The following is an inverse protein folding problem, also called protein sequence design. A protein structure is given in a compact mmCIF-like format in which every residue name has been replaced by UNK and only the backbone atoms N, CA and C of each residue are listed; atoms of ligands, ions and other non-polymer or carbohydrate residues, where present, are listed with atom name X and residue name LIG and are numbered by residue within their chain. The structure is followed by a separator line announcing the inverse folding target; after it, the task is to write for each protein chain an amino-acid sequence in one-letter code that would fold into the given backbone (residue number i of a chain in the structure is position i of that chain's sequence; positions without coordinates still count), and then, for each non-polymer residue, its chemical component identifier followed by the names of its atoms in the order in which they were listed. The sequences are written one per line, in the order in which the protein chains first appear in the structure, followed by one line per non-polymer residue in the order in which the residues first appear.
data_IF_968444045355
#
_entry.id   IF_968444045355
#
_cell.length_a   1.000
_cell.length_b   1.000
_cell.length_c   1.000
_cell.angle_alpha   90.00
_cell.angle_beta   90.00
_cell.angle_gamma   90.00
#
_symmetry.space_group_name_H-M   'P 1'
#
loop_
_entity.id
_entity.type
_entity.pdbx_description
1 polymer ?
#
# COMPACT_ATOMS: atom_id res chain seq x y z
N UNK A 1 -8.63 50.98 -6.42
CA UNK A 1 -9.31 50.16 -5.21
C UNK A 1 -10.21 48.64 -5.77
N UNK A 2 -10.62 48.88 -6.87
CA UNK A 2 -11.48 47.57 -7.48
C UNK A 2 -10.49 46.29 -8.04
N UNK A 3 -9.06 46.49 -8.61
CA UNK A 3 -7.88 45.60 -9.46
C UNK A 3 -7.81 44.66 -7.94
N UNK A 4 -8.09 44.56 -6.43
CA UNK A 4 -7.55 43.94 -5.55
C UNK A 4 -9.05 42.87 -5.30
N UNK A 5 -10.03 43.91 -5.03
CA UNK A 5 -11.25 43.09 -4.86
C UNK A 5 -11.72 42.11 -5.94
N UNK A 6 -11.36 42.56 -7.34
CA UNK A 6 -11.38 41.54 -8.39
C UNK A 6 -10.17 40.20 -8.31
N UNK A 7 -9.43 40.34 -7.63
CA UNK A 7 -8.21 39.10 -7.80
C UNK A 7 -8.43 38.62 -6.62
N UNK A 8 -8.99 39.00 -5.55
CA UNK A 8 -9.11 38.58 -4.14
C UNK A 8 -10.73 37.30 -4.38
N UNK A 9 -11.65 38.12 -5.49
CA UNK A 9 -12.56 37.37 -5.89
C UNK A 9 -12.47 36.35 -6.59
N UNK A 10 -11.50 36.70 -7.48
CA UNK A 10 -11.38 35.31 -8.33
C UNK A 10 -11.04 34.06 -7.94
N UNK A 11 -9.50 34.72 -6.68
CA UNK A 11 -9.08 33.54 -6.03
C UNK A 11 -10.01 33.07 -5.06
N UNK A 12 -10.74 33.48 -4.21
CA UNK A 12 -12.26 32.82 -3.61
C UNK A 12 -13.20 31.73 -3.98
N UNK A 13 -13.31 32.04 -5.34
CA UNK A 13 -13.75 31.57 -6.35
C UNK A 13 -13.58 30.00 -6.66
N UNK A 14 -12.08 30.39 -7.47
CA UNK A 14 -11.33 29.30 -7.56
C UNK A 14 -11.18 28.05 -6.51
N UNK A 15 -10.72 28.69 -5.14
CA UNK A 15 -10.74 27.64 -4.17
C UNK A 15 -11.59 27.10 -3.73
N UNK A 16 -13.05 27.97 -3.79
CA UNK A 16 -14.42 27.21 -3.77
C UNK A 16 -14.61 26.20 -4.77
N UNK A 17 -14.44 26.62 -5.87
CA UNK A 17 -14.22 25.17 -7.24
C UNK A 17 -13.62 24.27 -6.77
N UNK A 18 -12.09 24.22 -6.70
CA UNK A 18 -11.46 23.64 -5.93
C UNK A 18 -12.22 22.84 -4.92
N UNK A 19 -12.28 23.05 -4.16
CA UNK A 19 -12.89 22.31 -2.56
C UNK A 19 -14.34 21.48 -2.99
N UNK A 20 -15.49 22.11 -4.39
CA UNK A 20 -16.03 21.16 -4.59
C UNK A 20 -15.70 20.22 -5.34
N UNK A 21 -15.23 20.60 -6.60
CA UNK A 21 -14.57 19.63 -6.77
C UNK A 21 -14.09 18.16 -5.81
N UNK A 22 -13.34 18.69 -5.00
CA UNK A 22 -12.62 17.37 -4.15
C UNK A 22 -13.74 16.98 -3.54
N UNK A 23 -14.60 17.63 -3.05
CA UNK A 23 -15.79 17.64 -2.16
C UNK A 23 -17.00 16.50 -2.31
N UNK A 24 -17.07 16.02 -3.70
CA UNK A 24 -17.81 15.04 -4.39
C UNK A 24 -17.07 14.26 -4.62
N UNK A 25 -15.88 13.60 -4.21
CA UNK A 25 -14.78 12.41 -4.39
C UNK A 25 -14.94 11.40 -3.59
N UNK A 26 -16.30 11.39 -2.52
CA UNK A 26 -15.95 10.02 -1.53
C UNK A 26 -17.55 10.28 -1.04
N UNK A 27 -18.04 9.13 -1.07
CA UNK A 27 -18.89 8.21 -0.82
C UNK A 27 -20.03 8.16 -1.68
N UNK A 28 -19.77 7.28 -2.61
CA UNK A 28 -21.16 6.21 -2.58
C UNK A 28 -20.89 5.21 -3.92
N UNK A 29 -21.18 3.67 -3.30
CA UNK A 29 -21.09 2.79 -3.77
C UNK A 29 -19.58 2.07 -3.19
N UNK A 30 -19.41 1.70 -1.98
CA UNK A 30 -18.81 0.08 -1.60
C UNK A 30 -20.14 0.07 -0.93
N UNK A 31 -21.22 -0.86 -1.29
CA UNK A 31 -22.53 -1.52 -0.84
C UNK A 31 -22.74 -2.55 -1.88
N UNK A 32 -21.92 -3.54 -2.76
CA UNK A 32 -22.38 -4.42 -3.61
C UNK A 32 -21.65 -6.09 -3.52
N UNK A 33 -21.06 -6.13 -2.18
CA UNK A 33 -20.22 -7.60 -2.00
C UNK A 33 -21.31 -8.01 -0.74
N UNK A 34 -22.28 -7.75 -0.89
CA UNK A 34 -22.81 -8.71 0.41
C UNK A 34 -24.24 -9.37 -0.25
N UNK A 35 -24.00 -9.86 -1.63
CA UNK A 35 -24.91 -10.85 -1.89
C UNK A 35 -23.65 -12.03 -2.21
N UNK A 36 -24.13 -12.99 -0.87
CA UNK A 36 -23.29 -14.55 -0.82
C UNK A 36 -24.12 -15.20 -2.34
N UNK A 37 -22.83 -15.83 -3.06
CA UNK A 37 -23.25 -16.92 -3.65
C UNK A 37 -23.71 -18.04 -3.45
N UNK A 38 -24.92 -18.64 -3.86
CA UNK A 38 -25.57 -19.42 -3.54
C UNK A 38 -24.68 -20.67 -4.17
N UNK A 39 -23.74 -21.07 -4.74
CA UNK A 39 -23.24 -22.22 -5.03
C UNK A 39 -21.88 -22.48 -4.51
N UNK A 40 -21.25 -23.19 -3.52
CA UNK A 40 -20.63 -23.99 -4.03
C UNK A 40 -21.18 -25.33 -2.69
N UNK A 41 -22.06 -26.67 -3.31
CA UNK A 41 -22.10 -27.72 -2.40
C UNK A 41 -20.71 -28.38 -1.83
N UNK A 42 -21.25 -28.38 -0.58
CA UNK A 42 -20.10 -29.06 0.53
C UNK A 42 -19.85 -30.36 -0.24
N UNK A 43 -18.59 -30.11 -1.24
CA UNK A 43 -17.70 -31.27 -1.56
C UNK A 43 -16.44 -31.42 -0.35
N UNK A 44 -16.32 -31.48 0.70
CA UNK A 44 -15.83 -32.37 1.77
C UNK A 44 -14.58 -32.84 0.86
N UNK A 45 -13.72 -31.77 0.48
CA UNK A 45 -12.07 -31.92 0.57
C UNK A 45 -11.97 -32.18 2.42
N UNK A 46 -11.20 -33.47 2.41
CA UNK A 46 -10.69 -33.47 4.07
C UNK A 46 -9.47 -31.92 3.84
N UNK A 47 -9.55 -31.21 4.72
CA UNK A 47 -8.46 -30.20 4.70
C UNK A 47 -7.49 -31.43 5.22
N UNK A 48 -6.59 -31.26 4.72
CA UNK A 48 -5.14 -32.24 4.90
C UNK A 48 -4.79 -32.17 6.34
N UNK A 49 -5.02 -32.95 7.25
CA UNK A 49 -4.79 -33.10 8.89
C UNK A 49 -4.42 -32.05 9.16
N UNK A 50 -4.40 -31.25 9.74
CA UNK A 50 -3.01 -30.40 10.70
C UNK A 50 -1.74 -30.95 10.41
N UNK A 51 -1.32 -30.42 9.35
CA UNK A 51 0.19 -30.96 9.13
C UNK A 51 0.66 -29.66 9.37
N UNK A 52 1.92 -29.93 10.19
CA UNK A 52 2.84 -28.86 10.68
C UNK A 52 3.31 -27.61 9.50
N UNK A 53 3.02 -26.74 9.88
CA UNK A 53 3.14 -25.48 9.36
C UNK A 53 4.69 -26.06 8.13
N UNK A 54 4.84 -26.24 7.63
CA UNK A 54 5.59 -26.49 6.32
C UNK A 54 7.13 -25.62 7.12
N UNK A 55 8.07 -26.20 7.89
CA UNK A 55 8.99 -25.47 7.96
C UNK A 55 9.52 -24.70 6.45
N UNK A 56 9.66 -23.93 6.25
CA UNK A 56 10.46 -23.34 5.17
C UNK A 56 11.35 -23.82 4.72
N UNK A 57 11.68 -24.83 3.54
CA UNK A 57 13.06 -25.82 3.42
C UNK A 57 14.01 -24.48 3.34
N UNK A 58 15.12 -24.77 3.78
CA UNK A 58 16.52 -23.81 3.52
C UNK A 58 16.38 -24.11 1.86
N UNK A 59 16.56 -22.43 1.42
CA UNK A 59 16.88 -21.94 0.20
C UNK A 59 18.55 -22.34 -0.17
N UNK A 60 18.19 -22.86 -1.50
CA UNK A 60 19.60 -22.89 -2.20
C UNK A 60 20.86 -21.64 -1.87
N UNK A 61 21.91 -21.77 -1.64
CA UNK A 61 23.23 -20.34 -2.21
C UNK A 61 22.68 -19.35 -3.10
N UNK A 62 22.25 -18.23 -3.34
CA UNK A 62 21.27 -17.57 -4.51
C UNK A 62 20.11 -17.36 -4.37
N UNK A 63 19.07 -18.55 -3.91
CA UNK A 63 17.71 -18.90 -4.25
C UNK A 63 17.06 -17.37 -3.76
N UNK A 64 17.69 -16.40 -2.54
CA UNK A 64 16.94 -15.40 -1.96
C UNK A 64 16.73 -15.38 -0.60
N UNK A 65 15.76 -15.07 0.32
CA UNK A 65 15.57 -15.10 1.39
C UNK A 65 14.08 -15.79 1.52
N UNK A 66 14.39 -17.44 2.30
CA UNK A 66 12.98 -17.56 2.77
C UNK A 66 12.04 -16.87 3.80
N UNK A 67 11.10 -17.60 3.78
CA UNK A 67 9.59 -16.38 4.50
C UNK A 67 9.77 -17.18 6.12
N UNK A 68 9.70 -15.94 6.75
CA UNK A 68 9.96 -15.60 8.27
C UNK A 68 11.32 -15.44 8.29
N UNK A 69 12.12 -15.78 7.34
CA UNK A 69 13.82 -14.79 7.74
C UNK A 69 14.14 -13.74 8.04
N UNK A 70 15.52 -13.27 8.81
CA UNK A 70 15.08 -12.21 9.17
C UNK A 70 15.11 -10.90 8.32
N UNK A 71 14.92 -10.33 8.34
CA UNK A 71 15.52 -8.98 7.36
C UNK A 71 16.77 -8.25 6.90
N UNK A 72 17.18 -8.37 5.99
CA UNK A 72 18.93 -8.07 5.90
C UNK A 72 18.73 -6.61 6.08
N UNK A 73 20.07 -6.34 7.13
CA UNK A 73 20.04 -4.79 7.74
C UNK A 73 20.49 -3.87 6.64
N UNK A 74 19.89 -2.81 5.42
CA UNK A 74 20.40 -2.15 5.02
C UNK A 74 20.29 -0.65 5.42
N UNK A 75 20.98 0.57 4.54
CA UNK A 75 20.53 1.28 4.76
C UNK A 75 20.76 2.72 3.78
N UNK A 76 20.23 3.43 3.46
CA UNK A 76 19.94 4.03 1.86
C UNK A 76 19.72 5.51 2.07
N UNK A 77 20.33 6.71 1.67
CA UNK A 77 20.25 8.01 1.35
C UNK A 77 18.77 8.26 0.60
N UNK A 78 17.72 8.78 1.38
CA UNK A 78 16.51 8.82 0.49
C UNK A 78 16.75 10.29 -0.21
N UNK A 79 15.65 10.65 -0.59
CA UNK A 79 15.23 11.87 -1.64
C UNK A 79 16.60 13.03 -1.04
N UNK A 80 16.25 13.32 0.15
CA UNK A 80 17.44 14.94 0.70
C UNK A 80 18.16 14.29 0.67
N UNK A 81 18.85 13.27 0.77
CA UNK A 81 20.34 12.35 0.82
C UNK A 81 20.12 12.00 3.01
N UNK A 82 19.14 11.87 3.15
CA UNK A 82 19.36 11.74 4.87
C UNK A 82 19.27 10.14 4.96
N UNK A 83 20.02 9.68 5.77
CA UNK A 83 20.06 8.17 5.94
C UNK A 83 19.31 7.39 6.60
N UNK A 84 18.26 6.72 6.11
CA UNK A 84 17.52 5.83 6.30
C UNK A 84 17.74 4.43 6.48
N UNK A 85 17.74 3.74 7.49
CA UNK A 85 17.39 2.25 7.81
C UNK A 85 16.54 1.41 7.84
N UNK A 86 16.36 0.04 7.30
CA UNK A 86 15.33 -0.80 7.21
C UNK A 86 14.82 -0.80 8.63
N UNK A 87 15.94 -0.76 9.73
CA UNK A 87 15.49 -1.05 10.95
C UNK A 87 14.92 0.05 11.55
N UNK A 88 14.86 1.13 11.20
CA UNK A 88 13.65 2.57 11.61
C UNK A 88 11.93 2.25 11.62
N UNK A 89 11.61 1.06 9.98
CA UNK A 89 10.62 0.58 10.06
C UNK A 89 10.52 -0.59 10.85
N UNK A 90 11.01 -1.05 12.03
CA UNK A 90 10.55 -2.21 12.79
C UNK A 90 9.62 -2.38 13.69
N UNK A 91 8.52 -3.58 13.74
CA UNK A 91 7.59 -3.19 13.89
C UNK A 91 6.04 -3.16 13.55
N UNK A 92 6.54 -2.33 11.61
CA UNK A 92 5.58 -2.45 10.79
C UNK A 92 5.30 -3.11 9.25
N UNK A 93 4.02 -3.49 8.64
CA UNK A 93 4.23 -4.35 7.68
C UNK A 93 5.25 -3.20 6.32
N UNK A 94 5.76 -3.93 5.70
CA UNK A 94 6.39 -2.34 4.75
C UNK A 94 6.90 -4.09 3.50
N UNK A 95 6.68 -3.30 2.28
CA UNK A 95 7.00 -3.90 1.26
C UNK A 95 7.73 -2.29 0.72
N UNK A 96 9.11 -3.38 -0.04
CA UNK A 96 10.38 -2.77 -0.72
C UNK A 96 10.47 -3.11 -2.35
N UNK A 97 10.39 -2.02 -3.09
CA UNK A 97 10.36 -1.83 -4.44
C UNK A 97 11.96 -1.36 -4.53
N UNK A 98 12.84 -2.37 -4.92
CA UNK A 98 13.58 -1.85 -5.87
C UNK A 98 13.68 -1.91 -7.44
N UNK A 99 14.26 -0.73 -8.20
CA UNK A 99 14.03 -0.01 -9.60
C UNK A 99 15.08 0.97 -9.93
N UNK A 100 15.44 0.70 -10.89
CA UNK A 100 16.57 1.25 -11.67
C UNK A 100 16.03 2.36 -13.13
N UNK A 101 16.72 3.19 -12.76
CA UNK A 101 16.41 4.13 -14.25
C UNK A 101 16.47 4.06 -15.47
N UNK A 102 18.04 3.19 -15.13
CA UNK A 102 18.46 2.37 -16.89
C UNK A 102 18.90 3.60 -17.53
N UNK A 103 19.68 4.14 -17.09
CA UNK A 103 20.91 5.40 -18.39
C UNK A 103 21.73 4.81 -18.68
#
# INVERSE_FOLDING_TARGET
MRIKFINQLVYIALIFSVLMCFGCLETDEIADVLTPDPQDTNVMTPEPPMETTPEPEPLDPGEGLAIGATAPAFSLPDADGNTVMLSDYAGQKVVIQFYSTGL
#
